data_IF_754188053544
#
_entry.id   IF_754188053544
#
_cell.length_a   1.000
_cell.length_b   1.000
_cell.length_c   1.000
_cell.angle_alpha   90.00
_cell.angle_beta   90.00
_cell.angle_gamma   90.00
#
_symmetry.space_group_name_H-M   'P 1'
#
loop_
_entity.id
_entity.type
_entity.pdbx_description
1 polymer ?
#
# COMPACT_ATOMS: atom_id res chain seq x y z
N UNK A 1 13.64 29.89 -8.26
CA UNK A 1 13.53 31.18 -8.39
C UNK A 1 12.97 31.47 -6.78
N UNK A 2 12.25 31.44 -6.38
CA UNK A 2 11.63 31.86 -4.83
C UNK A 2 12.27 31.73 -3.62
N UNK A 3 13.12 30.50 -3.93
CA UNK A 3 14.28 29.94 -2.73
C UNK A 3 15.47 31.01 -3.19
N UNK A 4 15.81 31.53 -4.24
CA UNK A 4 16.86 32.86 -4.21
C UNK A 4 16.67 33.99 -3.15
N UNK A 5 15.16 34.25 -3.46
CA UNK A 5 14.46 35.06 -2.49
C UNK A 5 15.24 35.35 -0.89
N UNK A 6 14.56 33.75 -0.64
CA UNK A 6 14.60 33.12 0.98
C UNK A 6 15.68 33.53 1.47
N UNK A 7 17.08 33.21 0.34
CA UNK A 7 17.94 32.48 1.02
C UNK A 7 18.78 33.86 0.94
N UNK A 8 18.77 35.03 -0.10
CA UNK A 8 19.91 35.89 -0.43
C UNK A 8 19.09 37.38 0.11
N UNK A 9 20.15 37.80 1.12
CA UNK A 9 18.59 39.09 1.63
C UNK A 9 19.20 40.14 0.94
N UNK A 10 20.78 40.49 0.34
CA UNK A 10 20.81 41.57 -0.22
C UNK A 10 20.51 41.58 -1.84
N UNK A 11 19.53 42.89 -2.01
CA UNK A 11 18.58 43.27 -3.19
C UNK A 11 19.82 43.26 -4.53
N UNK A 12 20.95 43.22 -4.28
CA UNK A 12 21.68 43.70 -6.12
C UNK A 12 22.34 41.51 -6.02
N UNK A 13 22.67 41.22 -4.89
CA UNK A 13 22.54 39.60 -5.09
C UNK A 13 21.78 39.20 -5.56
N UNK A 14 20.99 39.18 -5.26
CA UNK A 14 19.55 38.24 -5.24
C UNK A 14 19.44 38.33 -7.03
N UNK A 15 19.33 39.45 -7.74
CA UNK A 15 19.66 39.56 -9.31
C UNK A 15 20.62 38.42 -9.36
N UNK A 16 21.82 38.62 -9.20
CA UNK A 16 22.85 37.95 -9.63
C UNK A 16 22.35 36.30 -9.52
N UNK A 17 22.04 36.28 -8.45
CA UNK A 17 22.00 34.82 -7.55
C UNK A 17 20.84 34.02 -8.83
N UNK A 18 19.57 34.93 -9.14
CA UNK A 18 18.55 34.39 -9.67
C UNK A 18 18.64 34.24 -11.21
N UNK A 19 19.89 35.05 -11.78
CA UNK A 19 20.27 34.97 -13.01
C UNK A 19 20.80 33.20 -12.97
N UNK A 20 22.29 33.24 -12.18
CA UNK A 20 22.73 31.54 -12.11
C UNK A 20 21.62 30.68 -12.23
N UNK A 21 20.63 30.97 -11.37
CA UNK A 21 19.79 29.66 -11.02
C UNK A 21 18.96 29.71 -12.62
N UNK A 22 18.52 30.76 -13.20
CA UNK A 22 17.87 30.56 -14.68
C UNK A 22 19.08 29.70 -15.82
N UNK A 23 20.12 30.48 -15.87
CA UNK A 23 21.21 29.14 -16.05
C UNK A 23 20.86 27.89 -16.32
N UNK A 24 21.31 27.67 -14.62
CA UNK A 24 20.85 26.04 -14.67
C UNK A 24 19.98 25.66 -15.22
N UNK A 25 18.95 25.55 -15.11
CA UNK A 25 17.18 25.47 -15.56
C UNK A 25 17.84 25.59 -17.10
N UNK A 26 18.13 26.17 -17.46
CA UNK A 26 18.66 25.97 -19.29
C UNK A 26 19.44 25.03 -19.82
N UNK A 27 20.42 25.23 -18.97
CA UNK A 27 21.46 23.90 -18.81
C UNK A 27 21.33 22.83 -18.66
N UNK A 28 19.95 22.55 -18.02
CA UNK A 28 19.48 20.76 -18.26
C UNK A 28 18.35 20.85 -18.66
N UNK A 29 18.26 21.40 -19.70
CA UNK A 29 17.14 21.48 -21.21
C UNK A 29 15.62 21.72 -20.56
N UNK A 30 15.53 23.17 -19.55
CA UNK A 30 14.24 23.42 -19.55
C UNK A 30 14.20 24.65 -20.89
N UNK A 31 13.09 24.54 -21.21
CA UNK A 31 12.73 25.89 -22.30
C UNK A 31 12.69 26.95 -21.66
N UNK A 32 13.28 27.94 -22.15
CA UNK A 32 13.49 29.59 -21.76
C UNK A 32 12.38 29.96 -21.56
N UNK A 33 10.89 29.86 -22.47
CA UNK A 33 9.73 30.49 -22.19
C UNK A 33 9.17 30.18 -20.65
N UNK A 34 9.36 29.02 -20.15
CA UNK A 34 9.07 28.55 -18.58
C UNK A 34 10.01 29.18 -17.97
N UNK A 35 11.29 28.99 -18.26
CA UNK A 35 12.19 29.52 -17.03
C UNK A 35 11.62 31.38 -16.80
N UNK A 36 11.72 32.27 -18.16
CA UNK A 36 11.49 33.16 -18.10
C UNK A 36 9.68 33.54 -17.23
N UNK A 37 8.72 33.06 -17.42
CA UNK A 37 7.50 33.05 -17.29
C UNK A 37 7.69 33.01 -15.97
N UNK A 38 8.41 31.74 -15.22
CA UNK A 38 8.82 31.63 -13.59
C UNK A 38 9.11 32.69 -13.04
N UNK A 39 10.23 33.71 -13.94
CA UNK A 39 11.16 34.89 -13.33
C UNK A 39 9.76 35.73 -13.52
N UNK A 40 8.74 36.12 -13.78
CA UNK A 40 8.03 37.23 -13.95
C UNK A 40 7.09 37.00 -12.71
N UNK A 41 6.37 35.56 -12.78
CA UNK A 41 5.83 35.27 -11.10
C UNK A 41 6.38 35.62 -10.00
N UNK A 42 7.65 35.68 -9.65
CA UNK A 42 8.73 35.67 -8.82
C UNK A 42 8.24 36.96 -8.28
N UNK A 43 8.79 38.01 -9.14
CA UNK A 43 8.86 39.61 -9.51
C UNK A 43 7.65 40.01 -8.83
N UNK A 44 6.41 39.54 -9.63
CA UNK A 44 5.38 39.78 -9.46
C UNK A 44 4.21 39.22 -8.47
N UNK A 45 4.31 38.28 -7.34
CA UNK A 45 3.31 37.76 -6.78
C UNK A 45 2.33 37.80 -6.95
N UNK A 46 0.44 37.31 -7.06
CA UNK A 46 -0.37 37.84 -7.63
C UNK A 46 -0.52 38.05 -6.17
N UNK A 47 -1.39 38.72 -5.43
CA UNK A 47 -2.19 39.06 -4.19
C UNK A 47 -2.49 38.00 -3.78
N UNK A 48 -2.18 37.58 -2.28
CA UNK A 48 -3.05 36.59 -1.62
C UNK A 48 -4.63 36.99 -1.52
N UNK A 49 -5.31 36.04 -1.91
CA UNK A 49 -6.90 35.82 -1.17
C UNK A 49 -6.71 36.03 -0.16
N UNK A 50 -7.56 37.34 0.64
CA UNK A 50 -8.26 37.48 1.83
C UNK A 50 -8.44 36.37 2.54
N UNK A 51 -8.01 35.70 3.36
CA UNK A 51 -7.96 34.68 4.51
C UNK A 51 -9.50 34.63 4.84
N UNK A 52 -10.22 34.04 4.15
CA UNK A 52 -12.10 34.04 4.97
C UNK A 52 -12.08 33.70 6.43
N UNK A 53 -12.71 34.88 6.78
CA UNK A 53 -12.91 34.82 8.67
C UNK A 53 -13.64 33.43 8.86
N UNK A 54 -14.13 32.56 8.08
CA UNK A 54 -14.11 31.28 8.87
C UNK A 54 -12.89 30.49 9.98
N UNK A 55 -13.25 30.28 10.56
CA UNK A 55 -12.52 29.34 12.04
C UNK A 55 -12.64 27.76 11.39
N UNK A 56 -11.04 27.92 11.41
CA UNK A 56 -10.92 26.31 10.59
C UNK A 56 -11.46 25.23 12.27
N UNK A 57 -12.37 24.16 11.91
CA UNK A 57 -12.91 23.65 12.51
C UNK A 57 -11.96 21.95 12.63
N UNK A 58 -10.88 21.87 13.45
CA UNK A 58 -9.56 20.44 13.32
C UNK A 58 -9.76 19.14 13.85
N UNK A 59 -10.40 18.11 13.24
CA UNK A 59 -10.02 16.88 13.39
C UNK A 59 -9.77 15.84 13.19
N UNK A 60 -9.81 14.82 13.62
CA UNK A 60 -9.17 13.51 13.08
C UNK A 60 -9.97 12.76 11.88
N UNK A 61 -8.80 12.59 10.45
CA UNK A 61 -10.33 11.70 9.88
C UNK A 61 -10.46 10.35 10.41
N UNK A 62 -11.83 10.06 9.91
CA UNK A 62 -12.48 8.76 11.33
C UNK A 62 -13.61 8.50 9.51
N UNK A 63 -14.00 7.22 9.82
CA UNK A 63 -15.19 6.73 9.36
C UNK A 63 -16.74 7.49 9.70
N UNK A 64 -16.31 8.47 11.05
CA UNK A 64 -17.72 9.15 11.57
C UNK A 64 -17.37 10.21 11.08
N UNK A 65 -16.29 11.16 10.57
CA UNK A 65 -16.28 12.27 10.12
C UNK A 65 -17.35 12.83 9.59
N UNK A 66 -18.43 12.36 8.25
CA UNK A 66 -19.06 12.64 8.10
C UNK A 66 -20.49 13.21 8.98
N UNK A 67 -20.68 12.24 9.88
CA UNK A 67 -21.47 12.00 11.07
C UNK A 67 -21.33 13.25 11.95
N UNK A 68 -20.03 13.29 12.02
CA UNK A 68 -19.52 14.56 13.14
C UNK A 68 -19.95 15.90 12.17
N UNK A 69 -19.46 16.42 10.83
CA UNK A 69 -19.99 17.20 10.19
C UNK A 69 -21.19 17.50 10.21
N UNK A 70 -22.00 16.79 10.16
CA UNK A 70 -23.60 16.76 9.89
C UNK A 70 -23.78 17.30 11.39
N UNK A 71 -23.86 16.42 12.11
CA UNK A 71 -24.46 17.27 13.76
C UNK A 71 -24.04 18.47 14.19
N UNK A 72 -22.60 19.02 13.45
CA UNK A 72 -22.14 20.05 14.05
C UNK A 72 -22.68 21.31 13.39
N UNK A 73 -22.98 20.82 11.72
CA UNK A 73 -23.78 21.93 10.90
C UNK A 73 -25.04 21.80 11.48
N UNK A 74 -25.65 20.91 11.78
CA UNK A 74 -26.87 21.15 12.71
C UNK A 74 -26.88 21.57 13.33
N UNK A 75 -26.30 21.49 14.57
CA UNK A 75 -26.51 22.30 15.53
C UNK A 75 -25.01 23.47 15.88
N UNK A 76 -25.02 24.13 14.93
CA UNK A 76 -24.13 25.33 14.99
C UNK A 76 -24.90 26.57 15.74
N UNK A 77 -26.40 26.75 15.48
CA UNK A 77 -27.12 27.19 15.89
C UNK A 77 -26.50 27.79 17.61
N UNK A 78 -26.51 26.49 18.26
CA UNK A 78 -26.11 26.36 19.66
C UNK A 78 -25.10 27.36 19.65
N UNK A 79 -23.87 27.29 19.31
CA UNK A 79 -22.69 28.36 19.34
C UNK A 79 -23.02 29.82 19.10
N UNK A 80 -23.71 29.78 17.96
CA UNK A 80 -24.27 31.27 17.51
C UNK A 80 -24.71 31.84 18.45
N UNK A 81 -25.89 31.13 18.88
CA UNK A 81 -26.38 31.72 19.86
C UNK A 81 -26.12 31.85 21.41
N UNK A 82 -25.18 31.11 21.99
CA UNK A 82 -24.26 31.18 22.95
C UNK A 82 -23.60 32.52 22.91
N UNK A 83 -23.24 32.99 22.37
CA UNK A 83 -21.91 33.58 21.89
C UNK A 83 -22.13 34.83 20.38
N UNK A 84 -23.47 35.56 21.22
CA UNK A 84 -23.70 36.61 19.42
C UNK A 84 -22.58 37.75 19.37
N UNK A 85 -21.86 38.40 20.51
CA UNK A 85 -20.66 38.68 20.32
C UNK A 85 -19.54 38.84 19.56
N UNK A 86 -19.07 37.00 19.10
CA UNK A 86 -17.95 36.48 18.60
C UNK A 86 -18.45 36.61 16.99
N UNK A 87 -17.92 37.45 16.59
CA UNK A 87 -18.33 37.46 15.45
C UNK A 87 -17.88 36.31 14.42
N UNK A 88 -17.12 35.20 14.89
CA UNK A 88 -16.31 34.25 14.32
C UNK A 88 -17.35 32.79 13.97
N UNK A 89 -18.13 32.99 15.21
CA UNK A 89 -19.29 32.03 15.27
C UNK A 89 -20.45 32.38 14.41
N UNK A 90 -20.19 33.35 13.86
CA UNK A 90 -21.52 34.03 12.58
C UNK A 90 -21.79 32.36 11.80
N UNK A 91 -20.96 32.24 11.25
CA UNK A 91 -20.76 31.20 9.78
C UNK A 91 -20.15 29.87 10.19
N UNK A 92 -20.89 28.69 10.08
CA UNK A 92 -20.34 27.26 10.36
C UNK A 92 -18.65 27.18 9.73
N UNK A 93 -18.38 26.56 10.90
CA UNK A 93 -16.93 26.96 10.39
C UNK A 93 -16.04 25.66 9.51
N UNK A 94 -14.70 25.93 8.40
CA UNK A 94 -14.43 25.70 7.67
C UNK A 94 -13.62 23.67 8.93
N UNK A 95 -14.21 22.76 8.04
CA UNK A 95 -14.23 21.46 8.34
C UNK A 95 -12.78 21.27 8.17
N UNK A 96 -11.71 21.09 8.33
CA UNK A 96 -10.15 20.28 8.41
C UNK A 96 -9.82 19.03 8.63
N UNK A 97 -9.35 18.31 8.51
CA UNK A 97 -8.68 17.41 8.69
C UNK A 97 -7.45 17.10 8.85
N UNK A 98 -7.27 16.51 10.42
CA UNK A 98 -5.28 15.76 10.45
C UNK A 98 -5.50 14.44 10.03
N UNK A 99 -4.80 14.48 9.44
CA UNK A 99 -3.86 12.46 9.27
C UNK A 99 -3.58 12.08 9.86
N UNK A 100 -4.60 11.12 10.36
CA UNK A 100 -4.04 10.46 11.70
C UNK A 100 -3.00 9.37 11.53
N UNK A 101 -2.26 9.04 12.06
CA UNK A 101 -0.44 8.46 12.39
C UNK A 101 -1.02 7.04 11.36
N UNK A 102 -2.51 6.19 11.46
CA UNK A 102 -2.49 4.79 10.80
C UNK A 102 -3.53 4.94 9.55
N UNK A 103 -3.34 6.00 8.88
CA UNK A 103 -3.93 6.66 7.43
C UNK A 103 -2.99 6.68 6.41
N UNK A 104 -2.01 5.03 6.29
CA UNK A 104 -1.24 5.01 5.47
C UNK A 104 -1.88 5.35 4.09
N UNK A 105 -1.58 6.41 3.16
CA UNK A 105 -1.68 7.21 2.29
C UNK A 105 -2.79 6.09 1.16
N UNK A 106 -4.60 6.38 1.82
CA UNK A 106 -5.43 5.72 0.87
C UNK A 106 -5.69 7.14 -0.43
N UNK A 107 -4.51 6.62 -1.04
CA UNK A 107 -4.60 7.29 -2.30
C UNK A 107 -5.19 7.31 -3.23
N UNK A 108 -6.43 5.99 -3.37
CA UNK A 108 -7.11 5.89 -4.13
C UNK A 108 -8.48 5.33 -3.40
N UNK A 109 -9.60 6.52 -4.06
CA UNK A 109 -11.21 6.40 -3.71
C UNK A 109 -11.19 5.42 -4.81
N UNK A 110 -10.88 4.99 -6.08
CA UNK A 110 -11.53 3.66 -6.66
C UNK A 110 -11.30 2.47 -5.82
N UNK A 111 -12.86 1.78 -6.42
CA UNK A 111 -12.78 0.11 -6.39
C UNK A 111 -11.20 -0.82 -6.37
N UNK A 112 -10.72 -0.94 -5.29
CA UNK A 112 -9.65 -1.33 -5.91
C UNK A 112 -10.19 -2.60 -6.62
N UNK A 113 -9.01 -3.00 -7.77
CA UNK A 113 -8.91 -4.19 -8.26
C UNK A 113 -8.79 -5.50 -7.82
N UNK A 114 -9.77 -6.59 -7.59
CA UNK A 114 -9.81 -7.82 -6.80
C UNK A 114 -7.95 -8.14 -7.52
N UNK A 115 -7.79 -9.25 -6.92
CA UNK A 115 -6.11 -9.43 -7.52
C UNK A 115 -4.81 -9.81 -6.77
N UNK A 116 -3.69 -9.95 -7.09
CA UNK A 116 -2.40 -9.62 -6.45
C UNK A 116 -1.89 -8.69 -7.51
N UNK A 117 -1.13 -8.14 -6.56
CA UNK A 117 -0.25 -6.22 -7.17
C UNK A 117 0.89 -6.23 -6.34
N UNK A 118 1.85 -5.98 -7.06
CA UNK A 118 3.66 -5.18 -6.22
C UNK A 118 3.17 -4.28 -5.35
N UNK A 119 3.88 -4.58 -4.23
CA UNK A 119 3.90 -2.71 -3.53
C UNK A 119 4.56 -1.93 -4.19
N UNK A 120 5.61 -2.10 -5.31
CA UNK A 120 6.53 -1.29 -5.77
C UNK A 120 7.71 -0.91 -4.89
N UNK A 121 7.43 -0.78 -3.44
CA UNK A 121 8.39 -0.64 -2.02
C UNK A 121 9.10 -1.62 -1.55
N UNK A 122 9.47 -2.65 -2.73
CA UNK A 122 9.92 -4.10 -2.33
C UNK A 122 10.88 -5.18 -3.03
N UNK A 123 11.30 -5.26 -2.16
CA UNK A 123 12.28 -6.57 -2.71
C UNK A 123 11.95 -7.63 -3.16
N UNK A 124 11.07 -8.03 -2.96
CA UNK A 124 9.95 -9.09 -3.60
C UNK A 124 9.19 -8.69 -4.36
N UNK A 125 8.97 -7.82 -4.90
CA UNK A 125 7.90 -7.39 -5.52
C UNK A 125 8.10 -7.84 -7.01
N UNK A 126 9.11 -7.69 -7.37
CA UNK A 126 9.58 -8.47 -9.32
C UNK A 126 8.83 -10.55 -9.09
N UNK A 127 9.33 -11.10 -8.26
CA UNK A 127 8.52 -12.25 -7.58
C UNK A 127 7.43 -12.53 -7.47
N UNK A 128 6.15 -11.77 -7.63
CA UNK A 128 4.81 -11.68 -7.53
C UNK A 128 4.37 -12.22 -8.85
N UNK A 129 3.77 -13.01 -8.91
CA UNK A 129 2.74 -13.56 -9.27
C UNK A 129 1.69 -12.81 -10.18
N UNK A 130 1.66 -11.54 -11.01
CA UNK A 130 0.34 -10.66 -10.98
C UNK A 130 -0.90 -11.25 -11.76
N UNK A 131 -1.95 -11.02 -10.84
CA UNK A 131 -3.33 -11.44 -11.63
C UNK A 131 -4.63 -11.22 -11.11
N UNK A 132 -5.81 -11.22 -12.00
CA UNK A 132 -6.95 -11.24 -10.85
C UNK A 132 -7.05 -12.77 -10.43
N UNK A 133 -6.49 -13.93 -11.32
CA UNK A 133 -6.76 -15.19 -11.24
C UNK A 133 -5.31 -15.75 -10.94
N UNK A 134 -5.03 -17.03 -10.39
CA UNK A 134 -4.74 -18.01 -10.20
C UNK A 134 -4.93 -18.77 -11.15
N UNK A 135 -4.21 -19.57 -12.04
CA UNK A 135 -4.15 -20.90 -12.89
C UNK A 135 -3.39 -21.50 -12.40
N UNK A 136 -3.72 -22.68 -12.25
CA UNK A 136 -2.23 -23.86 -11.23
C UNK A 136 -1.37 -24.17 -13.18
N UNK A 137 -0.69 -24.78 -12.48
CA UNK A 137 0.24 -24.62 -13.65
C UNK A 137 -0.11 -25.81 -14.43
N UNK A 138 -0.11 -26.90 -15.29
CA UNK A 138 -0.27 -28.16 -15.47
C UNK A 138 -1.70 -28.46 -15.45
N UNK A 139 -2.45 -27.21 -15.21
CA UNK A 139 -3.97 -27.94 -14.88
C UNK A 139 -5.26 -26.21 -15.50
N UNK A 140 -6.19 -27.17 -15.93
CA UNK A 140 -7.28 -25.69 -16.36
C UNK A 140 -8.25 -24.77 -15.18
N UNK A 141 -7.65 -25.83 -14.06
CA UNK A 141 -8.06 -24.95 -13.16
C UNK A 141 -7.93 -23.50 -12.46
N UNK A 142 -8.34 -22.12 -13.23
CA UNK A 142 -8.68 -20.94 -12.89
C UNK A 142 -9.59 -20.53 -11.45
N UNK A 143 -8.32 -19.89 -10.77
CA UNK A 143 -9.28 -19.58 -9.45
C UNK A 143 -9.14 -17.94 -8.96
N UNK A 144 -10.59 -17.13 -9.27
CA UNK A 144 -10.90 -15.74 -9.09
C UNK A 144 -10.48 -15.56 -7.80
N UNK A 145 -9.27 -14.43 -7.46
CA UNK A 145 -8.97 -13.62 -5.99
C UNK A 145 -10.21 -12.43 -5.92
N UNK A 146 -10.62 -12.89 -4.64
CA UNK A 146 -12.17 -12.01 -3.66
C UNK A 146 -11.38 -10.68 -3.50
N UNK A 147 -10.44 -11.22 -3.19
CA UNK A 147 -9.84 -9.46 -2.51
C UNK A 147 -8.57 -8.49 -3.35
N UNK A 148 -7.85 -7.85 -2.25
CA UNK A 148 -6.55 -7.48 -3.07
C UNK A 148 -5.96 -7.64 -2.29
N UNK A 149 -4.73 -8.07 -2.77
CA UNK A 149 -3.62 -8.32 -2.57
C UNK A 149 -2.27 -7.68 -2.49
N UNK A 150 -0.74 -7.70 -2.16
CA UNK A 150 -0.04 -7.33 -2.38
C UNK A 150 0.97 -7.77 -1.47
N UNK A 151 2.11 -7.44 -1.17
CA UNK A 151 3.18 -8.01 -0.59
C UNK A 151 3.37 -7.59 0.75
N UNK A 152 2.79 -7.16 1.17
CA UNK A 152 2.03 -6.14 2.51
C UNK A 152 1.07 -7.30 3.39
N UNK A 153 0.24 -7.75 2.54
CA UNK A 153 -0.86 -8.83 3.51
C UNK A 153 -0.22 -9.35 4.30
N UNK A 154 -1.02 -9.66 5.49
CA UNK A 154 -1.20 -10.18 6.62
C UNK A 154 -2.03 -11.53 6.87
N UNK A 155 -1.77 -12.40 7.70
CA UNK A 155 -2.83 -13.33 7.74
C UNK A 155 -3.25 -13.82 6.63
N UNK A 156 -2.53 -14.58 5.27
CA UNK A 156 -2.71 -14.69 4.57
C UNK A 156 -2.20 -15.99 4.21
N UNK A 157 -3.06 -16.75 3.44
CA UNK A 157 -2.46 -18.32 2.67
C UNK A 157 -2.56 -17.64 1.78
N UNK A 158 -0.97 -18.35 0.91
CA UNK A 158 -0.53 -18.04 -0.47
C UNK A 158 -0.13 -19.11 -1.19
N UNK A 159 0.58 -19.19 -2.41
CA UNK A 159 1.13 -19.88 -2.97
C UNK A 159 2.48 -20.31 -3.49
N UNK A 160 3.11 -20.98 -3.78
CA UNK A 160 4.53 -20.59 -3.88
C UNK A 160 4.54 -21.46 -5.32
N UNK A 161 5.17 -21.23 -6.68
CA UNK A 161 5.38 -21.65 -7.79
C UNK A 161 6.38 -22.34 -8.01
N UNK A 162 6.88 -23.30 -8.07
CA UNK A 162 7.82 -24.34 -8.88
C UNK A 162 8.10 -23.39 -10.33
N UNK A 163 9.43 -23.38 -10.60
CA UNK A 163 9.79 -22.88 -12.17
C UNK A 163 9.23 -24.58 -12.90
N UNK A 164 9.14 -25.74 -12.49
CA UNK A 164 9.18 -26.80 -12.78
C UNK A 164 7.43 -27.50 -12.35
N UNK A 165 6.57 -26.10 -12.15
CA UNK A 165 4.89 -25.91 -12.48
C UNK A 165 4.55 -26.85 -11.01
N UNK A 166 5.25 -27.37 -10.32
CA UNK A 166 4.74 -27.66 -8.51
C UNK A 166 4.16 -26.56 -7.91
N UNK A 167 3.86 -26.60 -7.34
CA UNK A 167 3.07 -25.64 -6.28
C UNK A 167 3.32 -26.10 -4.95
N UNK A 168 3.34 -25.27 -3.94
CA UNK A 168 3.08 -25.49 -2.48
C UNK A 168 2.23 -24.09 -1.83
N UNK A 169 1.47 -24.81 -1.25
CA UNK A 169 0.24 -24.04 0.08
C UNK A 169 0.81 -23.48 1.24
N UNK A 170 1.08 -22.44 1.26
CA UNK A 170 1.34 -22.79 2.83
C UNK A 170 0.72 -21.24 3.48
N UNK A 171 0.53 -21.16 4.75
CA UNK A 171 -0.30 -19.95 5.79
C UNK A 171 0.86 -18.96 6.03
N UNK A 172 0.38 -17.99 6.66
CA UNK A 172 1.40 -17.02 7.01
C UNK A 172 0.69 -16.42 8.28
N UNK A 173 0.86 -15.67 9.48
CA UNK A 173 0.64 -14.81 10.25
C UNK A 173 1.31 -13.08 9.95
N UNK A 174 2.68 -13.63 9.34
CA UNK A 174 3.25 -12.41 9.10
C UNK A 174 3.07 -12.07 7.86
N UNK A 175 4.26 -10.63 7.50
CA UNK A 175 3.66 -10.19 6.31
C UNK A 175 4.27 -10.86 5.43
N UNK A 176 3.56 -11.11 4.09
CA UNK A 176 4.34 -12.15 2.96
C UNK A 176 5.81 -11.56 2.08
N UNK A 177 6.01 -10.43 2.17
CA UNK A 177 7.49 -10.15 2.04
C UNK A 177 8.85 -10.67 2.81
N UNK A 178 7.95 -10.71 4.05
CA UNK A 178 9.24 -11.10 4.88
C UNK A 178 9.07 -12.81 4.95
N UNK A 179 7.97 -13.72 4.75
CA UNK A 179 8.20 -15.23 4.79
C UNK A 179 8.72 -15.44 3.03
N UNK A 180 8.62 -14.70 2.30
CA UNK A 180 9.07 -14.99 0.79
C UNK A 180 10.38 -15.04 1.03
N UNK A 181 11.06 -13.52 1.87
CA UNK A 181 12.77 -13.42 1.76
C UNK A 181 13.10 -14.33 2.08
N UNK A 182 12.52 -14.91 3.45
CA UNK A 182 13.08 -16.30 4.19
C UNK A 182 13.00 -17.90 3.30
N UNK A 183 12.09 -17.79 2.72
CA UNK A 183 12.21 -19.20 1.86
C UNK A 183 13.25 -19.21 0.66
N UNK A 184 13.50 -18.18 -0.08
CA UNK A 184 14.79 -17.53 -0.63
C UNK A 184 15.51 -17.55 -0.48
N UNK A 185 15.93 -17.01 0.70
CA UNK A 185 17.13 -17.13 1.79
C UNK A 185 17.54 -18.94 2.31
N UNK A 186 16.50 -19.35 2.48
CA UNK A 186 16.71 -21.17 2.63
C UNK A 186 16.96 -22.19 1.58
N UNK A 187 16.07 -21.42 0.04
CA UNK A 187 17.03 -22.11 -1.49
C UNK A 187 18.26 -21.72 -1.73
N UNK A 188 18.50 -20.48 -1.03
CA UNK A 188 19.80 -20.18 -1.67
C UNK A 188 20.99 -20.63 -0.71
N UNK A 189 20.65 -21.01 0.24
CA UNK A 189 21.49 -21.70 1.42
C UNK A 189 21.66 -23.46 1.73
N UNK A 190 20.75 -24.16 0.37
CA UNK A 190 20.58 -24.97 0.14
C UNK A 190 19.91 -26.04 1.36
N UNK A 191 18.77 -25.52 2.01
CA UNK A 191 18.32 -26.49 3.15
C UNK A 191 17.45 -26.91 3.06
N UNK A 192 17.38 -28.35 3.09
CA UNK A 192 16.71 -29.37 2.77
C UNK A 192 15.50 -30.03 3.87
N UNK A 193 15.19 -28.68 5.27
CA UNK A 193 14.41 -28.89 5.86
C UNK A 193 13.09 -28.34 5.47
N UNK A 194 13.42 -27.44 4.66
CA UNK A 194 11.76 -26.68 4.01
C UNK A 194 11.49 -27.80 2.60
N UNK A 195 10.35 -28.31 2.37
CA UNK A 195 10.05 -28.95 1.25
C UNK A 195 10.38 -28.28 -0.28
N UNK A 196 10.02 -26.76 -0.06
CA UNK A 196 10.53 -26.04 -1.44
C UNK A 196 12.00 -25.91 -1.78
N UNK A 197 12.98 -25.74 -0.46
CA UNK A 197 14.27 -25.80 -0.64
C UNK A 197 15.12 -27.18 -1.11
N UNK A 198 14.32 -28.12 -0.34
CA UNK A 198 14.87 -29.66 -0.57
C UNK A 198 14.30 -29.79 -2.53
N UNK A 199 13.32 -29.55 -3.17
CA UNK A 199 12.57 -29.37 -4.31
C UNK A 199 13.58 -29.29 -5.46
N UNK A 200 14.14 -27.79 -4.84
CA UNK A 200 14.90 -26.99 -5.80
C UNK A 200 16.32 -27.60 -5.93
N UNK A 201 16.85 -28.15 -4.97
CA UNK A 201 18.25 -28.89 -4.83
C UNK A 201 17.60 -30.23 -5.57
N UNK A 202 17.03 -30.59 -5.46
CA UNK A 202 16.23 -32.14 -6.01
C UNK A 202 16.38 -32.44 -7.29
N UNK A 203 15.70 -30.88 -7.75
CA UNK A 203 15.20 -30.59 -9.45
C UNK A 203 16.14 -30.12 -10.19
N UNK A 204 17.57 -29.74 -9.30
CA UNK A 204 18.52 -28.77 -10.01
C UNK A 204 18.38 -27.32 -10.69
N UNK A 205 17.33 -26.79 -9.87
CA UNK A 205 16.89 -25.51 -10.10
C UNK A 205 17.84 -24.28 -9.55
N UNK A 206 18.41 -23.86 -10.67
CA UNK A 206 19.56 -23.14 -10.22
C UNK A 206 19.56 -21.72 -9.56
N UNK A 207 18.51 -21.23 -9.54
CA UNK A 207 18.26 -19.77 -8.66
C UNK A 207 16.57 -19.50 -8.12
N UNK A 208 17.01 -19.42 -6.68
CA UNK A 208 15.13 -18.75 -6.04
C UNK A 208 14.92 -18.06 -6.48
N UNK A 209 15.22 -16.73 -7.78
CA UNK A 209 15.06 -15.83 -8.51
C UNK A 209 13.86 -16.23 -9.49
N UNK A 210 13.80 -17.70 -9.52
CA UNK A 210 12.45 -18.22 -10.72
C UNK A 210 11.72 -18.97 -9.72
N UNK A 211 11.60 -18.55 -8.66
CA UNK A 211 10.03 -18.81 -7.20
C UNK A 211 9.35 -17.78 -7.53
N UNK A 212 8.10 -17.71 -8.05
CA UNK A 212 6.76 -16.96 -8.05
C UNK A 212 5.80 -17.25 -7.09
N UNK A 213 5.03 -16.55 -6.78
CA UNK A 213 4.39 -16.25 -5.45
C UNK A 213 2.85 -15.58 -5.32
N UNK A 214 1.92 -15.83 -5.22
CA UNK A 214 0.67 -15.39 -4.96
C UNK A 214 0.09 -15.42 -4.15
N UNK A 215 -0.83 -14.28 -3.55
CA UNK A 215 -1.96 -14.53 -2.40
C UNK A 215 -2.91 -14.92 -2.74
N UNK A 216 -3.63 -15.87 -2.15
CA UNK A 216 -5.26 -16.74 -2.54
C UNK A 216 -6.07 -16.25 -1.90
N UNK A 217 -5.74 -15.69 0.02
CA UNK A 217 -7.07 -15.72 0.81
C UNK A 217 -6.24 -14.66 1.71
N UNK A 218 -6.64 -13.92 2.37
CA UNK A 218 -6.25 -13.15 3.63
C UNK A 218 -7.69 -13.19 4.48
N UNK A 219 -6.62 -13.51 5.78
CA UNK A 219 -8.18 -13.85 7.17
C UNK A 219 -8.06 -12.04 7.48
N UNK A 220 -9.50 -11.75 7.46
CA UNK A 220 -9.47 -10.47 8.10
C UNK A 220 -9.86 -10.78 9.83
N UNK A 221 -9.07 -9.25 10.43
CA UNK A 221 -9.40 -9.27 11.89
C UNK A 221 -10.79 -9.86 12.11
N UNK A 222 -11.47 -10.89 13.45
CA UNK A 222 -13.21 -11.40 13.58
C UNK A 222 -13.15 -10.03 14.62
N UNK A 223 -14.16 -9.40 14.05
CA UNK A 223 -15.21 -8.30 14.69
C UNK A 223 -15.74 -8.60 16.20
N UNK A 224 -15.93 -10.04 16.77
CA UNK A 224 -16.62 -10.68 17.92
C UNK A 224 -15.73 -11.36 18.78
N UNK A 225 -14.33 -11.81 18.71
CA UNK A 225 -13.67 -12.73 19.03
C UNK A 225 -13.49 -14.03 18.18
N UNK A 226 -12.50 -14.90 18.52
CA UNK A 226 -12.17 -15.87 17.80
C UNK A 226 -10.62 -16.11 17.56
N UNK A 227 -10.37 -17.44 17.19
CA UNK A 227 -9.26 -17.98 16.97
C UNK A 227 -8.88 -17.66 15.48
N UNK A 228 -8.11 -16.78 15.23
CA UNK A 228 -7.98 -16.63 13.76
C UNK A 228 -6.83 -17.35 12.87
N UNK A 229 -6.00 -17.77 14.12
CA UNK A 229 -5.14 -18.87 13.60
C UNK A 229 -5.63 -20.06 12.90
N UNK A 230 -6.37 -20.48 14.13
CA UNK A 230 -7.36 -21.70 13.47
C UNK A 230 -7.84 -21.64 12.22
N UNK A 231 -8.55 -20.57 12.30
CA UNK A 231 -8.67 -20.12 10.81
C UNK A 231 -8.03 -20.55 9.69
N UNK A 232 -7.20 -19.56 9.69
CA UNK A 232 -6.18 -19.24 9.09
C UNK A 232 -5.70 -20.99 8.53
N UNK A 233 -5.40 -22.16 9.24
CA UNK A 233 -5.20 -23.35 9.18
C UNK A 233 -6.36 -24.02 8.53
N UNK A 234 -6.88 -24.01 9.14
CA UNK A 234 -8.52 -24.56 8.24
C UNK A 234 -8.56 -23.91 6.87
N UNK A 235 -8.43 -22.62 6.41
CA UNK A 235 -8.23 -22.70 5.62
C UNK A 235 -7.41 -22.69 4.48
N UNK A 236 -6.19 -22.64 4.98
CA UNK A 236 -4.91 -23.39 4.21
C UNK A 236 -5.59 -25.11 4.01
N UNK A 237 -5.57 -26.00 4.26
CA UNK A 237 -6.01 -27.24 4.39
C UNK A 237 -6.58 -27.17 3.01
N UNK A 238 -8.42 -26.50 3.20
CA UNK A 238 -8.98 -26.39 2.25
C UNK A 238 -8.54 -25.64 0.95
N UNK A 239 -7.34 -24.68 1.00
CA UNK A 239 -6.66 -24.85 -0.39
C UNK A 239 -5.77 -25.63 -0.93
N UNK A 240 -5.08 -26.51 0.09
CA UNK A 240 -4.21 -27.55 0.08
C UNK A 240 -4.94 -28.43 -1.16
N UNK A 241 -6.30 -28.79 -1.06
CA UNK A 241 -7.34 -30.26 -1.29
C UNK A 241 -7.64 -29.37 -2.25
N UNK A 242 -8.05 -27.82 -2.76
CA UNK A 242 -9.06 -27.61 -4.04
C UNK A 242 -7.61 -27.52 -5.09
N UNK A 243 -6.39 -26.59 -4.47
CA UNK A 243 -5.16 -26.85 -5.56
C UNK A 243 -4.75 -28.42 -5.72
N UNK A 244 -4.92 -29.37 -4.80
CA UNK A 244 -4.81 -30.92 -5.31
C UNK A 244 -2.45 -30.56 -5.31
N UNK A 245 -2.16 -29.57 -4.09
CA UNK A 245 -0.97 -29.78 -4.03
C UNK A 245 -0.18 -30.38 -3.12
N UNK A 246 -0.55 -31.59 -2.57
CA UNK A 246 -0.22 -32.84 -2.11
C UNK A 246 0.82 -33.65 -3.09
N UNK A 247 1.87 -33.92 -2.28
CA UNK A 247 2.75 -34.77 -3.42
C UNK A 247 2.03 -35.94 -3.80
N UNK A 248 2.28 -36.49 -4.70
CA UNK A 248 3.49 -36.51 -5.70
C UNK A 248 2.73 -35.25 -6.65
N UNK A 249 1.95 -34.62 -6.45
CA UNK A 249 1.13 -33.60 -7.54
C UNK A 249 1.42 -32.25 -7.41
N UNK A 250 2.09 -31.67 -6.21
CA UNK A 250 2.72 -30.50 -5.30
C UNK A 250 3.73 -31.05 -4.22
N UNK A 251 4.17 -30.07 -3.60
CA UNK A 251 4.94 -29.75 -2.46
C UNK A 251 5.09 -30.25 -1.54
N UNK A 252 3.10 -29.83 -0.69
CA UNK A 252 2.78 -30.22 0.31
C UNK A 252 2.87 -31.77 0.57
N UNK A 253 3.39 -31.85 1.85
CA UNK A 253 3.96 -33.58 2.26
C UNK A 253 2.44 -34.21 3.07
N UNK A 254 1.98 -33.36 4.32
CA UNK A 254 1.08 -33.91 5.27
C UNK A 254 0.49 -32.37 5.17
N UNK A 255 -0.74 -32.48 5.31
CA UNK A 255 -1.51 -31.61 6.58
C UNK A 255 -2.35 -32.02 7.85
N UNK A 256 -2.75 -31.06 8.59
CA UNK A 256 -3.01 -31.70 9.92
C UNK A 256 -4.53 -31.97 9.95
N UNK A 257 -5.27 -32.86 9.66
CA UNK A 257 -6.64 -33.64 10.02
C UNK A 257 -7.61 -33.23 11.03
N UNK A 258 -6.81 -32.84 12.55
CA UNK A 258 -7.20 -32.78 13.72
C UNK A 258 -7.47 -31.30 13.82
N UNK A 259 -7.36 -30.66 12.84
CA UNK A 259 -8.22 -28.91 12.71
C UNK A 259 -9.66 -28.65 12.32
N UNK A 260 -10.30 -29.92 11.91
CA UNK A 260 -11.42 -30.42 11.15
C UNK A 260 -12.31 -31.22 12.28
N UNK A 261 -11.81 -31.99 13.20
CA UNK A 261 -12.47 -32.34 14.42
C UNK A 261 -12.73 -31.81 15.37
#
# INVERSE_FOLDING_TARGET
>A
MSRVQRLVSDTQERGVQSQKMCQKFIDRGYPKNIVQEAQLWVNYPKTSKKQSECIPFVTQYSDYSDSIVQVLRRHWYILKNAYPTVNEFKLPPLISYRQGKTIERITFLGMRTKGMFPCLNCVQCPYVHRGREFVRPNSDLKIHLRGYYTCVSKFAVYVLICPCGLIYVVETTQMIKLRISQQRSAINLGNMTLPVAKNFVEKGHTSSDQLRFMVLETIPPQKRGGDQELKLKKREVCWINKLNSLYPAGLNRDYDFFLFI
#
